data_IF_524473788195
#
_entry.id   IF_524473788195
#
_cell.length_a   1.000
_cell.length_b   1.000
_cell.length_c   1.000
_cell.angle_alpha   90.00
_cell.angle_beta   90.00
_cell.angle_gamma   90.00
#
_symmetry.space_group_name_H-M   'P 1'
#
loop_
_entity.id
_entity.type
_entity.pdbx_description
1 polymer ?
#
# COMPACT_ATOMS: atom_id res chain seq x y z
N UNK A 1 55.57 12.34 1.34
CA UNK A 1 56.21 12.22 -0.02
C UNK A 1 55.86 13.61 -0.72
N UNK A 2 54.62 13.52 -1.38
CA UNK A 2 53.83 14.12 -2.07
C UNK A 2 54.03 15.95 -2.46
N UNK A 3 53.90 16.29 -1.24
CA UNK A 3 54.10 17.84 -0.77
C UNK A 3 55.31 18.36 -1.00
N UNK A 4 56.45 17.80 -1.13
CA UNK A 4 58.03 18.84 -1.08
C UNK A 4 57.81 18.37 -2.85
N UNK A 5 57.72 17.06 -3.41
CA UNK A 5 57.48 17.46 -4.80
C UNK A 5 56.99 18.20 -5.50
N UNK A 6 56.04 18.55 -4.50
CA UNK A 6 55.27 19.69 -5.21
C UNK A 6 55.81 21.53 -4.90
N UNK A 7 56.94 21.44 -4.55
CA UNK A 7 57.55 22.88 -3.96
C UNK A 7 56.54 23.36 -2.51
N UNK A 8 56.55 22.61 -1.75
CA UNK A 8 55.87 22.71 -0.31
C UNK A 8 54.44 23.09 -0.54
N UNK A 9 53.80 23.26 0.34
CA UNK A 9 52.49 23.42 0.51
C UNK A 9 51.80 24.74 0.32
N UNK A 10 52.83 26.12 0.52
CA UNK A 10 52.29 26.95 -0.70
C UNK A 10 52.24 26.15 -2.53
N UNK A 11 53.10 26.17 -2.88
CA UNK A 11 52.49 25.79 -3.83
C UNK A 11 52.00 24.91 -4.53
N UNK A 12 51.69 23.55 -3.77
CA UNK A 12 50.48 22.78 -3.60
C UNK A 12 49.76 23.60 -3.66
N UNK A 13 49.46 24.40 -3.05
CA UNK A 13 47.78 25.02 -2.30
C UNK A 13 47.56 25.97 -3.48
N UNK A 14 48.74 26.66 -4.46
CA UNK A 14 48.41 27.26 -5.53
C UNK A 14 48.36 26.61 -6.56
N UNK A 15 48.62 25.53 -6.96
CA UNK A 15 48.46 25.05 -7.68
C UNK A 15 46.58 23.42 -7.93
N UNK A 16 46.73 23.46 -6.43
CA UNK A 16 45.43 22.70 -6.26
C UNK A 16 44.23 23.39 -4.95
N UNK A 17 44.63 23.90 -4.51
CA UNK A 17 43.14 25.16 -3.77
C UNK A 17 42.49 25.65 -4.39
N UNK A 18 41.35 25.58 -4.22
CA UNK A 18 40.02 26.45 -4.59
C UNK A 18 39.75 26.67 -3.37
N UNK A 19 39.58 28.32 -3.40
CA UNK A 19 38.91 29.14 -2.77
C UNK A 19 36.86 28.76 -2.46
N UNK A 20 36.51 28.53 -1.08
CA UNK A 20 35.80 27.76 -1.12
C UNK A 20 34.81 28.77 -0.39
N UNK A 21 33.42 29.79 -0.72
CA UNK A 21 32.42 30.32 0.05
C UNK A 21 31.92 29.78 0.66
N UNK A 22 32.14 30.32 2.63
CA UNK A 22 31.36 30.07 3.20
C UNK A 22 30.01 30.32 3.49
N UNK A 23 28.79 29.54 3.21
CA UNK A 23 27.59 29.79 3.57
C UNK A 23 27.04 30.56 4.86
N UNK A 24 27.78 30.18 5.96
CA UNK A 24 27.12 30.17 7.24
C UNK A 24 26.76 28.48 7.55
N UNK A 25 26.56 28.64 9.19
CA UNK A 25 26.08 26.91 9.61
C UNK A 25 23.99 26.94 9.26
N UNK A 26 23.92 28.29 9.12
CA UNK A 26 22.45 28.05 9.04
C UNK A 26 22.12 27.89 7.41
N UNK A 27 23.38 27.75 6.69
CA UNK A 27 22.36 27.86 5.02
C UNK A 27 21.83 26.41 4.36
N UNK A 28 21.72 25.17 5.37
CA UNK A 28 21.59 24.27 4.37
C UNK A 28 20.32 24.09 5.57
N UNK A 29 19.79 24.82 6.72
CA UNK A 29 18.37 24.55 7.57
C UNK A 29 17.42 24.11 6.99
N UNK A 30 16.79 22.77 7.42
CA UNK A 30 15.37 22.26 6.82
C UNK A 30 15.56 21.84 5.52
N UNK A 31 16.93 21.28 4.71
CA UNK A 31 17.01 20.77 3.98
C UNK A 31 17.43 19.22 4.31
N UNK A 32 16.62 18.19 3.94
CA UNK A 32 16.91 16.84 4.11
C UNK A 32 18.18 16.41 3.97
N UNK A 33 19.03 15.49 4.44
CA UNK A 33 19.95 14.83 3.75
C UNK A 33 19.55 13.74 3.12
N UNK A 34 20.67 13.07 2.24
CA UNK A 34 20.20 12.39 1.38
C UNK A 34 21.08 10.69 1.62
N UNK A 35 20.70 9.43 1.44
CA UNK A 35 20.96 8.63 1.87
C UNK A 35 22.15 8.22 1.14
N UNK A 36 22.74 8.89 0.00
CA UNK A 36 23.85 8.32 -0.73
C UNK A 36 23.60 8.82 -2.04
N UNK A 37 24.75 9.01 -2.70
CA UNK A 37 24.87 9.83 -4.35
C UNK A 37 24.22 8.15 -5.14
N UNK A 38 24.30 7.37 -5.10
CA UNK A 38 23.75 6.19 -5.62
C UNK A 38 22.58 6.13 -5.66
N UNK A 39 22.14 6.35 -4.20
CA UNK A 39 20.39 6.21 -3.83
C UNK A 39 19.55 7.29 -4.52
N UNK A 40 19.99 8.32 -4.48
CA UNK A 40 19.81 9.73 -4.91
C UNK A 40 19.76 9.97 -6.86
N UNK A 41 20.75 9.29 -6.98
CA UNK A 41 20.53 9.25 -8.67
C UNK A 41 19.80 7.86 -9.12
N UNK A 42 19.94 6.97 -8.38
CA UNK A 42 19.04 5.65 -9.71
C UNK A 42 17.67 5.91 -9.01
N UNK A 43 17.59 5.97 -7.56
CA UNK A 43 16.01 5.86 -7.16
C UNK A 43 15.54 7.30 -7.02
N UNK A 44 16.06 7.55 -6.18
CA UNK A 44 15.13 9.61 -5.85
C UNK A 44 14.72 10.40 -7.11
N UNK A 45 16.04 10.36 -7.96
CA UNK A 45 15.41 11.08 -9.67
C UNK A 45 14.91 10.70 -10.48
N UNK A 46 15.21 9.28 -10.46
CA UNK A 46 14.49 7.99 -11.21
C UNK A 46 12.85 7.96 -11.19
N UNK A 47 12.36 7.91 -9.45
CA UNK A 47 11.29 8.07 -9.10
C UNK A 47 10.35 9.26 -9.72
N UNK A 48 11.18 10.16 -9.07
CA UNK A 48 10.54 11.67 -9.02
C UNK A 48 9.93 12.20 -10.75
N UNK A 49 11.24 12.11 -11.74
CA UNK A 49 10.65 12.16 -12.79
C UNK A 49 9.46 11.31 -13.21
N UNK A 50 9.87 9.81 -12.97
CA UNK A 50 8.49 9.08 -13.55
C UNK A 50 7.39 9.66 -12.65
N UNK A 51 7.11 10.16 -11.66
CA UNK A 51 5.66 10.71 -10.93
C UNK A 51 5.46 12.07 -11.36
N UNK A 52 6.41 12.88 -11.48
CA UNK A 52 5.95 14.53 -11.84
C UNK A 52 6.34 14.68 -12.90
N UNK A 53 7.48 14.30 -14.02
CA UNK A 53 7.69 15.14 -15.40
C UNK A 53 6.50 15.50 -15.93
N UNK A 54 5.64 14.84 -16.10
CA UNK A 54 4.51 15.08 -16.92
C UNK A 54 3.73 16.38 -16.58
N UNK A 55 3.75 16.67 -15.71
CA UNK A 55 3.02 17.89 -14.39
C UNK A 55 4.32 19.13 -14.70
N UNK A 56 5.64 18.86 -14.35
CA UNK A 56 6.76 20.01 -14.14
C UNK A 56 6.91 20.40 -15.55
N UNK A 57 6.11 19.20 -16.90
CA UNK A 57 7.14 19.86 -18.04
C UNK A 57 6.65 21.10 -18.89
N UNK A 58 5.30 22.01 -18.69
CA UNK A 58 4.71 23.13 -19.30
C UNK A 58 6.09 24.02 -18.56
N UNK A 59 5.93 23.82 -17.04
CA UNK A 59 7.17 25.29 -16.48
C UNK A 59 8.26 25.26 -16.71
N UNK A 60 8.66 23.45 -17.32
CA UNK A 60 9.77 23.66 -17.84
C UNK A 60 10.35 24.06 -18.57
N UNK A 61 9.34 24.09 -20.20
CA UNK A 61 9.03 24.46 -21.08
C UNK A 61 9.41 25.91 -20.74
N UNK A 62 8.51 26.33 -19.94
CA UNK A 62 8.34 28.00 -19.64
C UNK A 62 9.54 29.05 -19.48
N UNK A 63 10.62 27.91 -18.38
CA UNK A 63 11.41 28.32 -18.21
C UNK A 63 12.73 28.58 -18.96
N UNK A 64 13.14 27.27 -20.10
CA UNK A 64 14.17 26.99 -20.61
C UNK A 64 14.07 26.61 -21.55
N UNK A 65 13.21 26.93 -22.55
CA UNK A 65 12.32 26.57 -24.02
C UNK A 65 12.55 25.65 -24.23
N UNK A 66 12.65 24.54 -23.66
CA UNK A 66 12.20 22.95 -23.93
C UNK A 66 12.15 21.82 -23.03
N UNK A 67 11.56 20.71 -23.42
CA UNK A 67 11.74 19.57 -22.30
C UNK A 67 13.22 18.92 -22.22
N UNK A 68 13.61 17.54 -21.27
CA UNK A 68 14.66 17.44 -20.95
C UNK A 68 14.75 15.84 -21.64
N UNK A 69 15.07 14.65 -21.01
CA UNK A 69 14.84 13.20 -21.52
C UNK A 69 15.44 12.57 -19.70
N UNK A 70 15.06 11.79 -19.31
CA UNK A 70 15.40 10.88 -18.18
C UNK A 70 17.25 10.59 -18.24
N UNK A 71 17.86 10.04 -19.49
CA UNK A 71 19.27 9.77 -19.77
C UNK A 71 19.67 10.69 -19.53
N UNK A 72 19.43 12.35 -19.99
CA UNK A 72 20.37 13.40 -20.07
C UNK A 72 20.10 13.99 -18.50
N UNK A 73 18.97 13.43 -17.82
CA UNK A 73 19.36 14.38 -16.52
C UNK A 73 19.82 13.30 -16.07
N UNK A 74 19.87 12.02 -15.49
CA UNK A 74 20.51 10.99 -15.05
C UNK A 74 22.08 11.65 -15.30
N UNK A 75 22.40 11.49 -16.43
CA UNK A 75 23.96 12.15 -16.42
C UNK A 75 24.48 13.08 -15.79
N UNK A 76 23.70 14.42 -15.60
CA UNK A 76 24.19 15.45 -14.72
C UNK A 76 23.77 15.50 -13.62
N UNK A 77 22.92 14.50 -13.09
CA UNK A 77 22.54 14.16 -11.66
C UNK A 77 23.72 13.28 -11.06
N UNK A 78 24.04 12.14 -11.89
CA UNK A 78 25.34 11.32 -11.59
C UNK A 78 26.86 12.30 -11.16
N UNK A 79 26.91 13.37 -11.91
CA UNK A 79 28.24 14.55 -12.69
C UNK A 79 27.65 15.58 -10.86
N UNK A 80 26.85 15.99 -10.64
CA UNK A 80 26.46 16.66 -9.35
C UNK A 80 26.66 16.05 -7.99
N UNK A 81 26.17 14.69 -7.70
CA UNK A 81 26.61 13.85 -6.95
C UNK A 81 28.14 13.27 -6.92
N UNK A 82 28.63 13.55 -7.05
CA UNK A 82 30.20 12.53 -7.68
C UNK A 82 30.80 13.90 -6.71
N UNK A 83 30.52 15.14 -6.73
CA UNK A 83 30.92 16.60 -6.12
C UNK A 83 30.53 16.83 -4.99
N UNK A 84 28.90 16.88 -4.63
CA UNK A 84 28.44 16.63 -3.06
C UNK A 84 29.58 16.18 -2.18
N UNK A 85 29.16 16.49 -0.77
CA UNK A 85 30.05 15.82 0.52
C UNK A 85 28.38 14.72 0.53
N UNK A 86 29.56 13.54 0.53
CA UNK A 86 29.44 12.00 0.58
C UNK A 86 28.20 12.09 1.66
N UNK A 87 27.87 12.23 3.21
CA UNK A 87 27.16 11.88 4.13
C UNK A 87 25.77 13.02 3.52
N UNK A 88 26.41 14.25 3.40
CA UNK A 88 24.98 14.85 3.45
C UNK A 88 24.11 14.90 2.25
N UNK A 89 25.01 15.13 0.97
CA UNK A 89 24.29 15.05 -0.07
C UNK A 89 24.59 16.76 -0.15
N UNK A 90 24.93 17.52 0.30
CA UNK A 90 25.17 19.06 0.21
C UNK A 90 26.45 19.34 -0.69
N UNK A 91 26.88 21.07 0.01
CA UNK A 91 27.95 21.41 -1.44
C UNK A 91 28.38 20.79 -2.35
N UNK A 92 27.27 20.61 -3.32
CA UNK A 92 27.46 20.36 -4.81
C UNK A 92 28.03 21.57 -5.23
N UNK A 93 29.17 22.28 -5.49
CA UNK A 93 29.97 23.40 -5.83
C UNK A 93 30.34 23.49 -7.29
N UNK A 94 30.29 22.38 -8.23
CA UNK A 94 30.32 22.32 -9.45
C UNK A 94 29.95 23.45 -10.67
N UNK A 95 30.80 23.96 -11.17
CA UNK A 95 30.69 25.16 -12.33
C UNK A 95 29.45 24.43 -13.44
N UNK A 96 29.17 25.45 -14.11
CA UNK A 96 28.08 24.99 -15.26
C UNK A 96 29.15 23.93 -16.97
N UNK A 97 30.53 25.45 -16.77
CA UNK A 97 31.52 24.10 -17.79
C UNK A 97 32.14 23.51 -17.32
N UNK A 98 32.39 23.09 -16.12
CA UNK A 98 32.94 21.83 -15.46
C UNK A 98 31.74 20.41 -15.75
N UNK A 99 30.55 20.61 -15.40
CA UNK A 99 29.68 20.05 -15.33
C UNK A 99 29.82 19.43 -17.55
N UNK A 100 29.52 20.64 -18.06
CA UNK A 100 29.50 20.23 -19.79
C UNK A 100 30.77 19.53 -20.06
N UNK A 101 31.65 19.92 -19.06
CA UNK A 101 32.77 19.06 -19.67
C UNK A 101 32.60 17.62 -19.14
N UNK A 102 32.63 17.09 -17.79
CA UNK A 102 32.20 16.10 -17.65
C UNK A 102 31.12 14.99 -18.40
N UNK A 103 29.97 15.84 -18.24
CA UNK A 103 28.87 15.70 -19.32
C UNK A 103 28.93 14.74 -20.64
N UNK A 104 29.53 16.03 -21.24
CA UNK A 104 29.76 16.05 -23.06
C UNK A 104 28.44 16.81 -23.22
N UNK A 105 27.51 17.55 -22.81
CA UNK A 105 26.22 17.49 -23.24
C UNK A 105 25.86 19.21 -23.14
N UNK A 106 25.52 20.17 -24.16
CA UNK A 106 25.38 21.02 -24.64
C UNK A 106 24.89 22.48 -23.16
N UNK A 107 25.36 23.51 -23.25
CA UNK A 107 24.88 24.26 -22.22
C UNK A 107 23.53 24.77 -21.37
N UNK A 108 22.97 24.45 -22.91
CA UNK A 108 21.28 24.67 -22.69
C UNK A 108 20.39 23.66 -22.06
N UNK A 109 21.22 22.22 -22.25
CA UNK A 109 20.98 21.43 -21.81
C UNK A 109 21.29 20.79 -20.33
N UNK A 110 22.25 21.31 -19.76
CA UNK A 110 22.72 21.19 -18.19
C UNK A 110 21.88 21.76 -17.80
N UNK A 111 21.62 23.33 -18.43
CA UNK A 111 20.47 24.39 -17.55
C UNK A 111 19.52 23.69 -17.10
N UNK A 112 18.27 23.35 -18.34
CA UNK A 112 17.22 22.38 -18.40
C UNK A 112 17.33 21.16 -17.30
N UNK A 113 18.61 20.73 -17.17
CA UNK A 113 18.54 19.14 -15.83
C UNK A 113 18.68 20.38 -15.29
N UNK A 114 19.48 21.09 -14.52
CA UNK A 114 19.58 21.88 -13.28
C UNK A 114 18.13 22.43 -12.99
N UNK A 115 17.53 22.90 -13.77
CA UNK A 115 16.20 23.44 -13.75
C UNK A 115 14.97 22.01 -13.89
N UNK A 116 15.04 21.12 -14.14
CA UNK A 116 13.88 20.07 -13.89
C UNK A 116 14.49 19.68 -12.31
N UNK A 117 15.85 19.31 -12.06
CA UNK A 117 15.86 18.61 -10.63
C UNK A 117 15.05 19.42 -9.89
N UNK A 118 15.15 21.16 -9.73
CA UNK A 118 14.91 22.16 -8.65
C UNK A 118 13.06 21.53 -8.82
N UNK A 119 12.59 22.03 -10.32
CA UNK A 119 11.16 21.79 -10.21
C UNK A 119 10.54 20.22 -9.75
N UNK A 120 11.22 19.21 -9.76
CA UNK A 120 11.43 17.79 -9.35
C UNK A 120 11.00 17.84 -7.83
N UNK A 121 11.86 18.95 -7.18
CA UNK A 121 11.94 19.32 -5.80
C UNK A 121 13.28 17.99 -4.94
N UNK A 122 14.26 17.47 -6.15
CA UNK A 122 14.98 16.59 -5.71
C UNK A 122 16.57 17.34 -5.27
N UNK A 123 16.78 18.60 -5.65
CA UNK A 123 17.71 19.60 -5.42
C UNK A 123 17.14 21.23 -5.38
N UNK A 124 18.36 21.69 -4.04
CA UNK A 124 17.66 22.93 -4.10
C UNK A 124 18.78 23.51 -4.18
N UNK A 125 18.50 24.71 -4.64
CA UNK A 125 20.16 25.98 -5.04
C UNK A 125 20.38 26.89 -4.07
N UNK A 126 21.29 26.49 -3.04
CA UNK A 126 21.31 27.29 -2.14
C UNK A 126 22.17 28.34 -2.07
N UNK A 127 22.38 28.61 -3.02
CA UNK A 127 23.22 29.90 -3.14
C UNK A 127 23.77 29.73 -4.55
N UNK A 128 22.97 31.14 -5.43
CA UNK A 128 23.37 31.26 -6.83
C UNK A 128 24.61 32.04 -6.94
N UNK A 129 25.56 31.34 -8.27
CA UNK A 129 26.47 31.27 -8.42
C UNK A 129 26.57 33.11 -8.77
N UNK A 130 27.44 33.77 -8.55
CA UNK A 130 27.51 35.26 -8.94
C UNK A 130 29.14 35.54 -9.05
N UNK A 131 29.46 36.57 -9.83
CA UNK A 131 30.94 36.94 -10.29
C UNK A 131 31.46 37.20 -8.68
N UNK A 132 32.77 37.44 -8.42
CA UNK A 132 33.42 37.75 -7.13
C UNK A 132 33.64 39.33 -7.33
N UNK A 133 33.21 40.38 -6.64
CA UNK A 133 32.39 41.70 -6.52
C UNK A 133 33.77 42.13 -5.68
N UNK A 134 33.80 41.80 -4.26
CA UNK A 134 34.28 42.67 -3.25
C UNK A 134 35.86 41.93 -3.27
N UNK A 135 36.54 43.39 -2.96
CA UNK A 135 38.12 43.29 -3.28
C UNK A 135 38.70 42.22 -1.92
N UNK A 136 38.11 41.59 -0.85
CA UNK A 136 38.76 40.73 -0.28
C UNK A 136 38.32 39.24 -0.62
N UNK A 137 37.42 39.17 -1.61
CA UNK A 137 36.86 37.58 -2.50
C UNK A 137 38.17 37.65 -3.39
N UNK A 138 38.65 39.20 -3.98
CA UNK A 138 39.47 38.51 -5.25
C UNK A 138 41.10 38.79 -4.54
N UNK A 139 41.05 39.34 -3.55
CA UNK A 139 42.61 38.93 -2.94
C UNK A 139 43.03 37.33 -2.11
N UNK A 140 41.64 37.11 -1.57
CA UNK A 140 41.22 35.76 -1.17
C UNK A 140 42.28 34.71 -2.70
N UNK A 141 41.23 35.04 -3.41
CA UNK A 141 41.69 33.97 -4.96
C UNK A 141 42.95 34.20 -5.16
N UNK A 142 43.64 35.24 -5.53
CA UNK A 142 45.41 35.55 -5.85
C UNK A 142 46.17 34.77 -4.61
N UNK A 143 45.75 35.03 -3.20
CA UNK A 143 46.69 34.50 -2.12
C UNK A 143 46.50 32.97 -2.80
N UNK A 144 45.56 32.19 -3.02
CA UNK A 144 45.63 30.69 -3.06
C UNK A 144 45.51 30.29 -4.86
N UNK A 145 45.93 30.98 -4.88
CA UNK A 145 46.45 30.79 -6.91
C UNK A 145 45.35 30.24 -7.37
N UNK A 146 43.92 31.09 -6.98
CA UNK A 146 42.49 30.09 -7.59
C UNK A 146 42.19 31.14 -9.08
N UNK A 147 42.02 30.44 -10.19
CA UNK A 147 41.99 31.58 -11.82
C UNK A 147 40.46 31.40 -11.68
N UNK A 148 39.38 31.42 -10.98
CA UNK A 148 38.06 30.97 -11.00
C UNK A 148 37.70 33.18 -11.06
N UNK A 149 36.81 33.35 -11.93
CA UNK A 149 36.06 34.62 -11.81
C UNK A 149 35.34 34.78 -11.21
N UNK A 150 34.25 34.15 -10.72
CA UNK A 150 33.10 34.19 -9.92
C UNK A 150 32.91 32.67 -8.92
N UNK A 151 31.78 32.84 -7.84
CA UNK A 151 31.53 31.37 -6.92
C UNK A 151 30.54 30.56 -8.26
N UNK A 152 30.37 29.18 -8.06
CA UNK A 152 29.71 28.39 -8.62
C UNK A 152 28.74 28.47 -8.10
N UNK A 153 27.49 27.81 -8.37
CA UNK A 153 25.92 27.72 -7.63
C UNK A 153 26.28 26.41 -6.37
N UNK A 154 25.74 26.57 -5.31
CA UNK A 154 26.14 25.49 -4.54
C UNK A 154 24.66 24.42 -4.45
N UNK A 155 24.71 23.34 -4.49
CA UNK A 155 23.42 22.92 -4.38
C UNK A 155 23.41 21.62 -3.70
N UNK A 156 22.36 21.13 -2.72
CA UNK A 156 22.06 20.17 -2.08
C UNK A 156 20.98 19.36 -2.12
N UNK A 157 21.72 18.10 -2.38
CA UNK A 157 21.09 17.31 -2.73
C UNK A 157 20.02 16.01 -2.12
N UNK A 158 18.44 16.00 -2.52
CA UNK A 158 18.09 15.72 -1.30
C UNK A 158 17.03 14.78 -1.52
N UNK A 159 16.59 13.78 -0.66
CA UNK A 159 15.32 13.25 -0.99
C UNK A 159 13.82 14.37 -1.40
N UNK A 160 12.89 14.20 -2.60
CA UNK A 160 12.00 14.70 -2.60
C UNK A 160 10.91 14.78 -1.34
N UNK A 161 10.82 13.58 -0.25
CA UNK A 161 10.17 13.67 0.58
C UNK A 161 11.70 13.39 1.76
N UNK A 162 11.19 14.12 2.94
CA UNK A 162 12.42 13.73 3.90
C UNK A 162 11.93 12.36 4.32
N UNK A 163 12.93 11.38 4.20
CA UNK A 163 13.31 10.17 4.70
C UNK A 163 13.42 10.02 6.33
N UNK A 164 12.68 10.34 6.82
CA UNK A 164 12.94 10.14 8.45
C UNK A 164 13.35 9.16 8.63
N UNK A 165 15.10 9.07 8.90
CA UNK A 165 15.85 8.18 9.28
C UNK A 165 15.66 7.17 10.44
N UNK A 166 14.29 7.93 11.20
CA UNK A 166 14.31 7.31 12.58
C UNK A 166 13.04 6.43 12.27
N UNK A 167 12.24 6.66 10.39
CA UNK A 167 11.33 5.44 10.36
C UNK A 167 11.97 4.21 9.68
N UNK A 168 11.92 2.88 10.90
CA UNK A 168 12.15 1.58 10.22
C UNK A 168 11.05 1.05 9.21
N UNK A 169 11.76 0.97 8.05
CA UNK A 169 10.80 0.09 7.46
C UNK A 169 10.25 -1.15 7.14
N UNK A 170 9.11 -1.39 7.87
CA UNK A 170 8.85 -2.86 7.66
C UNK A 170 7.33 -2.80 6.31
N UNK A 171 8.07 -3.39 5.73
CA UNK A 171 6.72 -3.49 4.16
C UNK A 171 5.44 -3.48 4.40
N UNK A 172 4.55 -2.86 4.08
CA UNK A 172 3.21 -1.97 3.47
C UNK A 172 2.41 -1.25 4.13
N UNK A 173 2.84 -0.33 5.00
CA UNK A 173 2.04 0.72 5.26
C UNK A 173 2.64 1.95 5.66
N UNK A 174 2.26 2.95 5.23
CA UNK A 174 2.02 4.20 5.71
C UNK A 174 1.34 4.24 6.76
N UNK A 175 1.98 4.28 8.10
CA UNK A 175 1.45 4.32 9.16
C UNK A 175 1.32 5.85 9.94
N UNK A 176 0.41 6.55 10.02
CA UNK A 176 0.71 7.76 10.80
C UNK A 176 0.98 7.65 12.34
N UNK A 177 1.95 9.06 12.68
CA UNK A 177 2.79 8.42 14.08
C UNK A 177 2.17 7.59 14.81
N UNK A 178 3.04 6.93 15.46
CA UNK A 178 2.84 6.03 16.63
C UNK A 178 2.44 6.71 17.71
N UNK A 179 1.80 6.40 18.63
CA UNK A 179 1.70 7.16 20.25
C UNK A 179 2.51 6.69 20.98
N UNK A 180 3.07 7.08 21.96
CA UNK A 180 3.96 6.67 22.87
C UNK A 180 3.88 5.50 23.24
N UNK A 181 4.87 4.48 22.90
CA UNK A 181 4.64 3.49 23.80
C UNK A 181 6.27 3.49 25.04
N UNK A 182 5.17 4.02 25.97
CA UNK A 182 6.34 3.52 27.93
C UNK A 182 6.87 2.48 27.57
N UNK A 183 8.20 2.35 27.90
CA UNK A 183 9.02 0.87 28.49
C UNK A 183 10.24 1.10 27.87
N UNK A 184 11.19 1.92 29.34
CA UNK A 184 12.36 1.39 29.77
C UNK A 184 12.84 -0.20 29.41
N UNK A 185 14.12 -0.91 28.92
CA UNK A 185 14.50 -1.76 29.15
C UNK A 185 15.48 -2.60 27.82
N UNK A 186 16.53 -2.52 28.35
CA UNK A 186 17.74 -2.05 27.24
C UNK A 186 17.39 -3.86 26.46
N UNK A 187 17.95 -3.70 24.85
CA UNK A 187 18.60 -5.17 24.27
C UNK A 187 19.60 -4.52 23.90
N UNK A 188 20.61 -5.04 23.84
CA UNK A 188 21.94 -4.94 23.19
C UNK A 188 22.16 -5.56 21.69
N UNK A 189 21.26 -5.09 20.26
CA UNK A 189 21.84 -5.66 19.34
C UNK A 189 23.30 -5.88 19.31
N UNK A 190 23.59 -6.93 18.87
CA UNK A 190 25.13 -7.61 18.53
C UNK A 190 25.44 -6.57 16.99
N UNK A 191 26.96 -6.89 17.10
CA UNK A 191 27.56 -6.17 16.23
C UNK A 191 27.63 -7.18 15.12
N UNK A 192 27.05 -6.95 13.86
CA UNK A 192 27.39 -8.01 12.49
C UNK A 192 27.07 -6.45 11.67
N UNK A 193 28.50 -6.34 11.23
CA UNK A 193 28.81 -5.93 10.48
C UNK A 193 28.29 -5.85 8.80
N UNK A 194 27.69 -5.17 7.96
CA UNK A 194 27.85 -6.13 7.01
C UNK A 194 28.05 -5.02 5.43
N UNK A 195 29.21 -5.30 5.31
CA UNK A 195 29.76 -4.55 4.08
C UNK A 195 28.76 -5.15 3.06
N UNK A 196 28.97 -4.01 1.95
CA UNK A 196 27.87 -4.29 0.36
C UNK A 196 28.15 -3.45 0.06
N UNK A 197 30.18 -4.27 -1.09
CA UNK A 197 30.17 -3.38 -1.81
C UNK A 197 29.75 -3.65 -3.72
N UNK A 198 28.54 -3.45 -4.02
CA UNK A 198 28.04 -3.50 -5.29
C UNK A 198 28.83 -4.31 -6.53
N UNK A 199 28.22 -5.36 -6.64
CA UNK A 199 28.57 -6.26 -7.75
C UNK A 199 26.92 -7.06 -8.05
N UNK A 200 26.01 -6.99 -8.31
CA UNK A 200 24.48 -7.73 -8.33
C UNK A 200 24.80 -8.80 -7.72
N UNK A 201 24.00 -9.52 -6.63
CA UNK A 201 24.43 -11.07 -6.00
C UNK A 201 23.21 -11.81 -7.17
N UNK A 202 23.00 -11.81 -8.07
CA UNK A 202 22.04 -12.59 -8.77
C UNK A 202 22.44 -13.53 -9.84
N UNK A 203 24.23 -13.06 -10.23
CA UNK A 203 24.93 -14.13 -10.69
C UNK A 203 26.01 -14.68 -9.82
N UNK A 204 26.09 -14.56 -8.83
CA UNK A 204 27.24 -15.32 -8.07
C UNK A 204 26.87 -15.92 -6.53
N UNK A 205 25.60 -16.46 -6.96
CA UNK A 205 25.06 -17.15 -5.09
C UNK A 205 26.12 -18.77 -5.99
N UNK A 206 26.31 -19.56 -5.29
CA UNK A 206 26.25 -21.05 -5.29
C UNK A 206 25.31 -21.42 -6.19
N UNK A 207 25.07 -21.87 -6.99
CA UNK A 207 23.84 -22.17 -7.35
C UNK A 207 22.67 -22.41 -6.58
N UNK A 208 22.13 -22.14 -6.18
CA UNK A 208 20.69 -22.36 -5.80
C UNK A 208 20.16 -23.35 -6.61
N UNK A 209 20.51 -24.51 -5.46
CA UNK A 209 19.50 -25.63 -6.41
C UNK A 209 17.94 -24.76 -6.73
N UNK A 210 17.85 -25.03 -8.27
CA UNK A 210 16.51 -24.35 -8.87
C UNK A 210 15.20 -24.89 -7.88
N UNK A 211 14.60 -24.16 -6.96
CA UNK A 211 13.61 -24.60 -5.98
C UNK A 211 12.45 -25.54 -7.07
N UNK A 212 12.49 -27.20 -6.79
CA UNK A 212 12.03 -28.04 -7.26
C UNK A 212 10.40 -27.45 -7.35
N UNK A 213 9.76 -27.84 -8.49
CA UNK A 213 8.34 -27.24 -8.27
C UNK A 213 8.07 -27.85 -6.80
N UNK A 214 8.11 -28.84 -6.39
CA UNK A 214 7.75 -29.29 -4.97
C UNK A 214 8.31 -28.70 -4.23
N UNK A 215 9.53 -28.09 -4.00
CA UNK A 215 9.38 -27.22 -2.59
C UNK A 215 8.96 -25.83 -2.87
N UNK A 216 8.32 -25.32 -4.17
CA UNK A 216 7.37 -24.00 -4.05
C UNK A 216 6.31 -24.42 -3.63
N UNK A 217 5.69 -25.47 -4.55
CA UNK A 217 4.35 -25.81 -4.03
C UNK A 217 4.11 -26.03 -2.45
N UNK A 218 5.44 -26.79 -1.79
CA UNK A 218 5.17 -27.35 0.09
C UNK A 218 5.40 -25.43 0.64
N UNK A 219 5.98 -24.75 -0.26
CA UNK A 219 6.08 -23.42 1.07
C UNK A 219 4.68 -22.54 0.48
N UNK A 220 4.13 -22.87 -0.80
CA UNK A 220 2.74 -22.01 -0.29
C UNK A 220 1.69 -22.87 0.30
N UNK A 221 1.77 -23.96 0.29
CA UNK A 221 1.15 -25.40 1.12
C UNK A 221 1.27 -24.39 2.66
N UNK A 222 2.68 -24.37 2.92
CA UNK A 222 2.95 -24.27 3.79
C UNK A 222 2.11 -22.04 4.48
N UNK A 223 2.02 -21.63 3.78
CA UNK A 223 1.37 -20.46 3.77
C UNK A 223 -0.17 -20.46 3.78
N UNK A 224 -0.69 -21.18 2.85
CA UNK A 224 -2.59 -21.33 2.85
C UNK A 224 -2.38 -22.33 4.63
N UNK A 225 -1.98 -22.94 4.92
CA UNK A 225 -1.94 -23.61 5.97
C UNK A 225 -1.77 -22.46 7.48
N UNK A 226 -0.97 -21.69 6.83
CA UNK A 226 -1.05 -20.83 8.07
C UNK A 226 -1.77 -19.01 8.45
N UNK A 227 -2.22 -19.05 7.10
CA UNK A 227 -3.16 -18.33 6.95
C UNK A 227 -4.92 -18.85 7.60
N UNK A 228 -4.78 -20.33 7.21
CA UNK A 228 -6.56 -21.25 7.56
C UNK A 228 -5.87 -21.13 9.22
N UNK A 229 -4.54 -21.20 10.12
CA UNK A 229 -4.58 -21.39 11.01
C UNK A 229 -4.68 -19.99 12.15
N UNK A 230 -4.63 -19.28 11.29
CA UNK A 230 -4.64 -17.83 12.10
C UNK A 230 -6.51 -17.23 11.91
N UNK A 231 -7.03 -17.41 10.88
CA UNK A 231 -8.28 -17.70 10.75
C UNK A 231 -9.23 -17.74 12.34
N UNK A 232 -8.81 -19.52 11.85
CA UNK A 232 -9.35 -20.52 12.85
C UNK A 232 -9.16 -20.14 14.32
N UNK A 233 -7.86 -19.73 14.80
CA UNK A 233 -7.41 -19.29 16.04
C UNK A 233 -8.07 -17.92 16.17
N UNK A 234 -8.62 -16.92 15.38
CA UNK A 234 -9.57 -15.91 15.49
C UNK A 234 -11.09 -15.95 15.32
N UNK A 235 -11.42 -17.31 15.41
CA UNK A 235 -12.86 -17.63 15.49
C UNK A 235 -13.27 -17.66 16.92
N UNK A 236 -14.20 -17.11 17.23
CA UNK A 236 -14.84 -17.15 18.50
C UNK A 236 -15.71 -18.85 18.94
N UNK A 237 -15.82 -19.71 18.00
CA UNK A 237 -16.01 -20.94 18.18
C UNK A 237 -15.07 -21.83 17.94
N UNK A 238 -13.64 -21.44 18.25
CA UNK A 238 -12.73 -21.93 18.40
C UNK A 238 -12.07 -22.58 19.67
N UNK A 239 -12.26 -24.32 20.47
CA UNK A 239 -11.75 -24.50 21.36
C UNK A 239 -10.30 -23.74 22.07
N UNK A 240 -10.37 -24.10 23.54
CA UNK A 240 -9.56 -23.29 24.19
C UNK A 240 -8.04 -23.82 24.31
N UNK A 241 -8.17 -25.37 24.31
CA UNK A 241 -6.97 -26.03 24.07
C UNK A 241 -5.81 -25.68 22.79
N UNK A 242 -6.69 -25.52 21.57
CA UNK A 242 -6.09 -24.69 20.45
C UNK A 242 -5.67 -23.96 20.35
N UNK A 243 -5.89 -22.27 20.93
CA UNK A 243 -5.21 -21.27 21.32
C UNK A 243 -4.04 -21.50 22.33
N UNK A 244 -3.77 -22.46 22.74
CA UNK A 244 -2.49 -22.51 23.63
C UNK A 244 -1.26 -22.65 22.34
N UNK A 245 -1.13 -22.88 21.07
CA UNK A 245 -0.59 -23.07 20.46
C UNK A 245 -0.69 -21.81 19.79
N UNK A 246 0.49 -21.61 18.87
CA UNK A 246 0.47 -20.56 17.61
C UNK A 246 0.43 -20.91 16.42
N UNK A 247 -0.22 -19.73 15.29
CA UNK A 247 -0.86 -20.20 14.25
C UNK A 247 0.45 -21.11 13.16
N UNK A 248 1.50 -20.42 13.53
CA UNK A 248 3.07 -21.50 13.16
C UNK A 248 2.81 -23.27 13.25
N UNK A 249 2.58 -23.09 15.04
CA UNK A 249 2.60 -24.39 14.83
C UNK A 249 1.38 -25.61 14.14
N UNK A 250 0.54 -24.54 13.94
CA UNK A 250 -0.78 -25.32 12.88
C UNK A 250 -0.47 -25.26 12.18
N UNK A 251 0.42 -24.41 11.00
CA UNK A 251 0.23 -24.57 9.66
C UNK A 251 1.13 -25.68 9.22
N UNK A 252 1.42 -26.64 9.87
CA UNK A 252 1.96 -27.85 8.80
C UNK A 252 0.75 -28.97 8.89
N UNK A 253 0.27 -28.77 10.17
CA UNK A 253 -1.50 -29.59 10.30
C UNK A 253 -2.03 -29.56 9.44
N UNK A 254 -2.49 -28.16 9.36
CA UNK A 254 -3.36 -27.63 8.03
C UNK A 254 -3.00 -27.35 6.95
N UNK A 255 -1.83 -27.58 6.44
CA UNK A 255 -1.50 -27.35 5.28
C UNK A 255 -2.18 -27.83 3.79
N UNK A 256 -2.11 -29.48 4.17
CA UNK A 256 -3.29 -30.29 3.08
C UNK A 256 -4.75 -29.66 3.30
N UNK A 257 -5.55 -29.41 4.38
CA UNK A 257 -6.69 -29.11 4.14
C UNK A 257 -6.54 -27.85 3.86
N UNK A 258 -5.96 -27.11 3.67
CA UNK A 258 -6.04 -25.40 3.60
C UNK A 258 -5.79 -25.14 2.01
N UNK A 259 -5.12 -26.26 1.20
CA UNK A 259 -4.77 -26.49 -0.07
C UNK A 259 -6.03 -26.80 -0.89
N UNK A 260 -6.91 -27.77 0.39
CA UNK A 260 -8.39 -28.03 -0.73
C UNK A 260 -9.61 -27.13 -0.30
N UNK A 261 -9.09 -25.83 0.17
CA UNK A 261 -9.53 -24.91 0.64
C UNK A 261 -10.75 -24.82 1.51
N UNK A 262 -10.94 -26.02 2.52
CA UNK A 262 -10.96 -25.61 3.95
C UNK A 262 -11.44 -24.49 5.01
N UNK A 263 -12.43 -24.15 5.88
CA UNK A 263 -12.51 -22.97 6.03
C UNK A 263 -12.61 -23.13 7.73
N UNK A 264 -12.06 -21.60 8.56
CA UNK A 264 -12.10 -21.80 9.79
C UNK A 264 -13.17 -23.01 10.23
N UNK A 265 -14.52 -22.72 9.80
CA UNK A 265 -16.30 -22.77 10.43
C UNK A 265 -16.44 -24.61 9.99
N UNK A 266 -15.03 -24.90 9.04
CA UNK A 266 -15.71 -26.34 8.26
C UNK A 266 -14.76 -27.08 9.96
N UNK A 267 -13.57 -26.74 10.26
CA UNK A 267 -12.44 -27.28 11.13
C UNK A 267 -13.34 -27.45 12.60
N UNK A 268 -14.14 -26.36 13.06
CA UNK A 268 -15.09 -26.39 13.99
C UNK A 268 -16.49 -27.43 14.29
N UNK A 269 -17.14 -27.59 13.14
CA UNK A 269 -18.05 -28.06 12.79
C UNK A 269 -17.59 -29.44 12.63
N UNK A 270 -16.43 -30.12 11.99
CA UNK A 270 -15.88 -31.34 12.20
C UNK A 270 -15.55 -31.99 13.71
N UNK A 271 -14.87 -30.73 14.46
CA UNK A 271 -14.56 -31.15 15.75
C UNK A 271 -15.90 -31.54 16.26
N UNK A 272 -16.89 -30.85 16.42
CA UNK A 272 -18.51 -30.95 16.70
C UNK A 272 -18.92 -31.95 16.41
N UNK A 273 -19.17 -32.25 15.10
CA UNK A 273 -19.03 -33.47 15.02
C UNK A 273 -18.43 -34.62 15.55
N UNK A 274 -17.27 -34.73 15.39
CA UNK A 274 -16.75 -35.85 16.06
C UNK A 274 -17.05 -35.96 17.91
N UNK A 275 -17.32 -34.69 18.27
CA UNK A 275 -17.59 -34.79 19.72
C UNK A 275 -19.29 -35.22 20.27
N UNK A 276 -19.73 -35.04 19.18
CA UNK A 276 -21.50 -35.59 19.10
C UNK A 276 -21.27 -37.77 18.90
N UNK A 277 -20.19 -37.95 18.12
CA UNK A 277 -20.41 -39.22 17.48
C UNK A 277 -19.56 -40.19 18.63
N UNK A 278 -18.51 -39.18 19.63
CA UNK A 278 -18.44 -39.85 20.45
C UNK A 278 -19.27 -40.01 21.80
N UNK A 279 -20.16 -38.70 22.61
CA UNK A 279 -20.54 -38.10 22.95
C UNK A 279 -19.10 -37.85 24.65
N UNK A 280 -18.56 -37.03 23.70
CA UNK A 280 -17.59 -36.70 24.40
C UNK A 280 -17.01 -35.19 24.17
N UNK A 281 -16.73 -34.29 25.01
CA UNK A 281 -16.07 -32.96 24.48
C UNK A 281 -14.74 -33.20 24.34
N UNK A 282 -14.02 -32.68 23.39
CA UNK A 282 -12.83 -32.74 23.01
C UNK A 282 -11.75 -32.03 24.10
N UNK A 283 -10.97 -33.02 24.55
CA UNK A 283 -9.97 -31.83 25.31
C UNK A 283 -8.80 -32.94 25.11
N UNK A 284 -8.02 -32.66 23.63
CA UNK A 284 -6.82 -33.51 23.95
C UNK A 284 -5.59 -32.98 24.23
N UNK A 285 -4.80 -33.95 25.04
CA UNK A 285 -3.34 -33.86 25.74
C UNK A 285 -2.63 -33.40 24.72
N UNK A 286 -2.58 -33.76 22.91
CA UNK A 286 -1.51 -33.20 22.27
C UNK A 286 -2.86 -32.85 21.03
N UNK A 287 -3.28 -31.58 21.01
CA UNK A 287 -3.79 -31.15 20.11
C UNK A 287 -3.46 -31.20 18.75
N UNK A 288 -2.27 -31.02 18.43
CA UNK A 288 -2.12 -30.89 16.90
C UNK A 288 -1.72 -32.22 16.48
N UNK A 289 -1.75 -33.29 16.60
CA UNK A 289 -1.46 -34.70 16.94
C UNK A 289 -3.10 -35.04 16.60
N UNK A 290 -3.85 -34.72 17.87
CA UNK A 290 -5.53 -34.72 17.50
C UNK A 290 -6.10 -34.85 16.15
N UNK A 291 -5.65 -32.89 15.67
CA UNK A 291 -6.25 -32.40 14.26
C UNK A 291 -6.00 -33.24 13.25
N UNK A 292 -4.41 -33.53 12.90
CA UNK A 292 -3.95 -34.52 12.03
C UNK A 292 -4.51 -35.62 11.97
N UNK A 293 -4.83 -36.47 13.35
CA UNK A 293 -5.47 -37.65 13.34
C UNK A 293 -7.17 -37.53 12.73
N UNK A 294 -7.86 -36.46 13.48
CA UNK A 294 -9.10 -35.95 12.53
C UNK A 294 -9.50 -35.85 11.10
N UNK A 295 -8.32 -35.05 10.76
CA UNK A 295 -8.26 -34.35 9.37
C UNK A 295 -8.05 -35.80 8.67
N UNK A 296 -7.13 -36.64 8.96
CA UNK A 296 -6.76 -37.88 8.04
C UNK A 296 -8.19 -38.76 8.11
N UNK A 297 -8.94 -38.50 8.79
CA UNK A 297 -10.32 -39.51 8.86
C UNK A 297 -11.59 -38.99 7.86
N UNK A 298 -11.17 -37.54 7.29
CA UNK A 298 -12.15 -36.64 6.57
C UNK A 298 -11.82 -36.68 4.96
N UNK A 299 -12.86 -36.96 4.13
CA UNK A 299 -12.89 -36.35 2.98
C UNK A 299 -11.98 -35.14 2.74
N UNK A 300 -10.38 -34.78 2.31
CA UNK A 300 -10.44 -33.42 2.01
C UNK A 300 -11.28 -32.27 0.71
N UNK A 301 -11.37 -33.56 -0.02
CA UNK A 301 -12.06 -32.56 -1.25
C UNK A 301 -13.40 -32.30 -0.91
N UNK A 302 -14.16 -32.73 -0.99
CA UNK A 302 -15.39 -32.35 -0.09
C UNK A 302 -15.12 -31.65 1.49
N UNK A 303 -14.91 -30.48 1.34
CA UNK A 303 -15.05 -29.56 2.81
C UNK A 303 -16.57 -28.88 3.10
N UNK A 304 -17.02 -29.28 4.58
CA UNK A 304 -18.75 -29.49 4.99
C UNK A 304 -19.44 -28.35 4.16
N UNK A 305 -18.72 -27.07 4.34
CA UNK A 305 -19.26 -26.42 3.59
C UNK A 305 -19.41 -26.17 1.62
N UNK A 306 -19.01 -27.36 1.47
CA UNK A 306 -18.93 -27.27 0.23
C UNK A 306 -20.10 -28.51 -0.10
N UNK A 307 -20.58 -29.34 0.81
CA UNK A 307 -21.52 -30.27 0.94
C UNK A 307 -22.91 -29.34 1.20
N UNK A 308 -22.64 -28.39 2.10
CA UNK A 308 -24.01 -27.37 2.39
C UNK A 308 -24.78 -26.90 1.62
N UNK A 309 -23.77 -25.90 0.68
CA UNK A 309 -23.77 -25.39 -0.62
C UNK A 309 -24.50 -26.90 -1.65
N UNK A 310 -24.27 -28.14 -1.88
CA UNK A 310 -24.95 -29.37 -2.85
C UNK A 310 -25.98 -29.21 -2.20
N UNK A 311 -26.50 -29.53 -1.21
CA UNK A 311 -27.46 -30.09 -0.46
C UNK A 311 -28.38 -28.10 -0.37
N UNK A 312 -28.36 -27.42 -0.27
CA UNK A 312 -29.15 -25.80 -0.53
C UNK A 312 -29.43 -26.23 -2.01
N UNK A 313 -28.52 -25.95 -2.76
CA UNK A 313 -28.53 -26.14 -4.68
C UNK A 313 -29.44 -27.09 -4.40
N UNK A 314 -29.50 -28.42 -3.96
CA UNK A 314 -30.26 -29.72 -4.51
C UNK A 314 -31.78 -29.35 -3.59
N UNK A 315 -32.03 -28.68 -2.64
CA UNK A 315 -33.25 -28.45 -1.76
C UNK A 315 -33.82 -27.18 -2.77
N UNK A 316 -33.02 -26.30 -3.12
CA UNK A 316 -34.03 -25.29 -4.30
C UNK A 316 -33.87 -26.01 -5.24
N UNK A 317 -33.69 -26.31 -6.40
CA UNK A 317 -33.94 -26.87 -7.37
C UNK A 317 -35.30 -27.94 -7.36
N UNK A 318 -35.53 -28.77 -6.10
CA UNK A 318 -36.51 -29.48 -5.82
C UNK A 318 -37.62 -28.53 -5.77
N UNK A 319 -37.39 -27.65 -4.86
CA UNK A 319 -38.53 -26.68 -4.76
C UNK A 319 -39.13 -25.71 -6.03
N UNK A 320 -37.96 -25.43 -6.64
CA UNK A 320 -38.42 -25.53 -7.93
C UNK A 320 -39.20 -26.24 -9.22
N UNK A 321 -38.47 -27.75 -8.94
CA UNK A 321 -39.32 -28.45 -9.40
C UNK A 321 -40.53 -29.03 -9.12
N UNK A 322 -40.85 -28.64 -7.59
CA UNK A 322 -42.40 -28.84 -7.07
C UNK A 322 -43.54 -27.75 -7.27
N UNK A 323 -42.66 -26.78 -7.49
CA UNK A 323 -43.63 -25.05 -7.80
C UNK A 323 -43.57 -25.23 -9.42
N UNK A 324 -42.79 -25.49 -10.23
CA UNK A 324 -43.17 -25.75 -11.78
C UNK A 324 -44.46 -26.90 -11.94
N UNK A 325 -44.21 -28.18 -10.90
CA UNK A 325 -45.57 -29.42 -10.74
C UNK A 325 -46.41 -28.70 -10.65
N UNK A 326 -46.46 -28.01 -10.01
CA UNK A 326 -48.23 -27.15 -8.81
C UNK A 326 -47.86 -26.28 -9.93
N UNK A 327 -47.95 -25.13 -10.66
CA UNK A 327 -48.41 -24.26 -11.56
C UNK A 327 -48.58 -24.81 -13.10
N UNK A 328 -47.85 -26.37 -13.15
CA UNK A 328 -48.09 -27.22 -14.46
C UNK A 328 -49.95 -27.92 -13.59
N UNK A 329 -50.44 -28.15 -12.99
CA UNK A 329 -51.17 -28.85 -12.57
C UNK A 329 -52.42 -27.74 -12.27
N UNK A 330 -51.90 -26.68 -11.76
CA UNK A 330 -53.01 -25.14 -11.78
C UNK A 330 -52.94 -24.80 -13.16
N UNK A 331 -52.10 -24.56 -14.14
CA UNK A 331 -52.33 -24.36 -15.47
C UNK A 331 -53.25 -25.54 -16.04
N UNK A 332 -53.66 -26.86 -15.60
CA UNK A 332 -54.31 -27.92 -16.53
C UNK A 332 -55.71 -27.99 -15.73
N UNK A 333 -55.85 -27.30 -14.38
CA UNK A 333 -57.14 -27.01 -14.07
C UNK A 333 -57.90 -25.84 -14.56
N UNK A 334 -57.23 -24.90 -14.71
CA UNK A 334 -57.04 -23.31 -15.14
C UNK A 334 -58.12 -23.58 -16.75
N UNK A 335 -57.53 -24.71 -17.46
CA UNK A 335 -57.74 -24.68 -18.57
C UNK A 335 -58.75 -25.93 -19.05
N UNK A 336 -59.06 -26.79 -17.89
CA UNK A 336 -59.75 -27.74 -18.00
C UNK A 336 -61.57 -27.36 -18.06
N UNK A 337 -62.04 -26.42 -18.03
CA UNK A 337 -63.34 -25.56 -17.64
C UNK A 337 -63.40 -24.10 -18.80
N UNK A 338 -64.42 -24.51 -19.39
CA UNK A 338 -64.90 -23.69 -20.38
C UNK A 338 -64.72 -22.44 -19.93
N UNK A 339 -64.47 -21.37 -20.86
CA UNK A 339 -64.41 -20.01 -20.44
C UNK A 339 -65.99 -19.52 -19.77
N UNK A 340 -66.89 -20.07 -20.24
CA UNK A 340 -68.33 -19.54 -19.95
C UNK A 340 -69.01 -20.50 -19.15
N UNK A 341 -68.30 -21.68 -18.30
CA UNK A 341 -68.89 -22.34 -17.24
C UNK A 341 -69.56 -22.14 -16.16
N UNK A 342 -70.51 -22.35 -15.47
CA UNK A 342 -71.22 -22.27 -14.70
C UNK A 342 -70.27 -21.69 -13.47
N UNK A 343 -69.30 -23.12 -13.23
CA UNK A 343 -68.31 -22.55 -12.32
C UNK A 343 -67.50 -21.32 -12.24
N UNK A 344 -67.11 -21.12 -13.41
CA UNK A 344 -66.10 -19.79 -13.19
C UNK A 344 -67.11 -19.29 -13.13
N UNK A 345 -68.22 -18.33 -13.55
CA UNK A 345 -69.01 -17.25 -13.01
C UNK A 345 -69.36 -17.00 -11.80
N UNK A 346 -70.18 -18.53 -10.91
CA UNK A 346 -70.09 -18.17 -9.38
C UNK A 346 -68.77 -17.83 -8.95
N UNK A 347 -67.46 -18.13 -9.07
CA UNK A 347 -66.51 -17.61 -8.79
C UNK A 347 -65.85 -16.21 -8.80
N UNK A 348 -66.10 -16.16 -10.41
CA UNK A 348 -65.85 -14.45 -9.99
C UNK A 348 -66.86 -13.72 -9.81
N UNK A 349 -68.32 -13.85 -9.70
CA UNK A 349 -69.54 -13.39 -8.63
C UNK A 349 -68.45 -12.93 -7.34
N UNK A 350 -68.39 -14.51 -6.60
CA UNK A 350 -67.62 -14.35 -5.33
C UNK A 350 -66.62 -13.36 -4.76
N UNK A 351 -65.61 -13.19 -6.12
CA UNK A 351 -64.48 -12.76 -6.04
C UNK A 351 -64.40 -11.25 -6.58
N UNK A 352 -65.40 -10.42 -6.87
CA UNK A 352 -66.18 -9.01 -7.22
C UNK A 352 -66.88 -9.12 -5.80
N UNK A 353 -67.42 -9.85 -5.10
CA UNK A 353 -68.03 -9.57 -4.18
C UNK A 353 -66.94 -9.35 -2.59
N UNK A 354 -65.88 -10.19 -2.98
CA UNK A 354 -65.18 -10.28 -1.86
C UNK A 354 -64.27 -8.61 -1.53
N UNK A 355 -63.91 -8.51 -3.35
CA UNK A 355 -63.19 -6.92 -3.37
C UNK A 355 -63.78 -5.93 -2.93
N UNK A 356 -65.39 -6.33 -3.22
CA UNK A 356 -66.47 -4.89 -2.97
C UNK A 356 -66.64 -5.18 -1.45
N UNK A 357 -66.46 -6.13 -0.91
CA UNK A 357 -66.21 -5.91 1.14
C UNK A 357 -65.02 -5.31 1.29
N UNK A 358 -63.87 -5.78 0.69
CA UNK A 358 -62.34 -4.97 1.03
C UNK A 358 -62.75 -4.14 0.96
N UNK A 359 -63.28 -3.18 -0.29
CA UNK A 359 -63.02 -1.58 -0.48
C UNK A 359 -63.79 -1.27 0.94
N UNK A 360 -65.09 -1.60 0.96
CA UNK A 360 -65.76 -1.12 1.58
C UNK A 360 -65.39 -0.92 3.32
N UNK A 361 -64.33 -1.89 3.90
CA UNK A 361 -63.76 -1.95 4.81
C UNK A 361 -62.62 -0.80 4.76
N UNK A 362 -61.87 -0.93 3.63
CA UNK A 362 -60.63 0.33 3.75
C UNK A 362 -61.63 1.59 3.72
N UNK A 363 -62.80 1.66 3.17
CA UNK A 363 -63.46 3.16 3.20
C UNK A 363 -63.33 3.32 4.36
N UNK A 364 -64.27 2.21 5.47
CA UNK A 364 -65.04 2.88 6.61
C UNK A 364 -63.61 2.24 7.65
N UNK A 365 -62.96 2.02 7.85
CA UNK A 365 -61.17 2.60 8.42
C UNK A 365 -60.68 3.58 7.90
N UNK A 366 -60.56 4.43 6.53
CA UNK A 366 -60.45 5.69 6.21
C UNK A 366 -60.96 6.74 7.05
N UNK A 367 -62.69 6.51 6.99
CA UNK A 367 -63.31 7.25 7.44
C UNK A 367 -63.78 7.38 9.03
N UNK A 368 -62.63 5.90 9.63
CA UNK A 368 -62.76 6.17 11.13
C UNK A 368 -61.32 6.92 11.43
N UNK A 369 -60.25 6.54 10.74
CA UNK A 369 -58.96 7.00 10.83
C UNK A 369 -59.21 9.07 10.68
N UNK A 370 -60.35 9.22 9.75
CA UNK A 370 -60.18 10.91 9.55
C UNK A 370 -61.07 11.30 10.30
N UNK A 371 -62.42 10.51 10.96
CA UNK A 371 -63.04 10.98 12.73
C UNK A 371 -62.10 11.03 13.80
N UNK A 372 -61.21 10.65 14.07
CA UNK A 372 -60.13 10.77 15.06
C UNK A 372 -58.88 11.87 14.85
N UNK A 373 -58.85 12.37 13.95
CA UNK A 373 -58.06 13.15 14.01
C UNK A 373 -58.48 14.94 14.46
N UNK A 374 -57.98 14.94 15.55
CA UNK A 374 -58.27 16.56 16.07
C UNK A 374 -58.29 17.73 14.93
N UNK A 375 -59.00 18.28 14.45
CA UNK A 375 -58.86 19.17 14.00
C UNK A 375 -58.21 20.38 14.51
N UNK A 376 -56.61 20.90 14.23
CA UNK A 376 -56.45 22.19 14.77
C UNK A 376 -56.76 23.55 14.07
N UNK A 377 -57.83 23.91 14.43
CA UNK A 377 -58.35 25.66 14.19
C UNK A 377 -57.57 26.11 15.14
N UNK A 378 -56.66 26.29 14.24
CA UNK A 378 -55.26 27.70 15.42
C UNK A 378 -56.12 28.70 15.32
N UNK A 379 -56.52 29.35 16.28
CA UNK A 379 -56.95 30.76 17.22
C UNK A 379 -55.95 31.47 16.65
N UNK A 380 -55.73 32.50 16.05
CA UNK A 380 -54.89 33.52 15.93
C UNK A 380 -55.65 34.55 16.87
N UNK A 381 -54.87 35.13 18.30
CA UNK A 381 -55.23 35.90 18.97
C UNK A 381 -54.84 37.53 18.17
N UNK A 382 -55.60 38.03 18.25
CA UNK A 382 -55.41 39.05 19.65
C UNK A 382 -56.14 40.51 19.02
N UNK A 383 -57.18 41.10 20.49
CA UNK A 383 -57.03 41.87 20.82
C UNK A 383 -56.31 43.63 20.75
N UNK A 384 -57.03 44.52 21.72
CA UNK A 384 -56.47 45.44 21.63
C UNK A 384 -57.38 46.30 20.81
N UNK A 385 -58.47 47.68 21.22
CA UNK A 385 -58.37 48.28 22.19
C UNK A 385 -59.70 49.28 22.35
N UNK A 386 -60.17 49.45 23.56
CA UNK A 386 -60.54 50.86 24.50
C UNK A 386 -59.61 50.93 25.35
#
# INVERSE_FOLDING_TARGET
>A
MLVKALGGPKEACRRYCQMRLDLGDGAYNGIPIWQGAQHWVEIVVREAYAAEYKTIRPELVKTTGGGISLKTLLAVATVMASVAEFDTGRESRLSLDKTIERTGKKKRTVQRARQALKLLRVATEVFRGRLRRKKGERQGSYRVGDKGRGWASVWALHPRKPVDKTRVYVDGSIKMAPHPRRGHLLSPTSRREVLNTKRSVDKRAASRRKESKEEVEKAEGARKGLLLASRWLSNPRTPAWARRHTPRGWAPALAVSAAHGWTAADLNDTIDAWSKAQNMVADPKHPIAFIRWLMKQQDLAFAPHVLAQIAADQEKSERERQAAVFEAERGRYASAASEDSIGRQSARFVARRATDIARRRKLDASARENATQPVWITHLQDRSER
#
